data_IF_540085734331
#
_entry.id   IF_540085734331
#
_cell.length_a   1.000
_cell.length_b   1.000
_cell.length_c   1.000
_cell.angle_alpha   90.00
_cell.angle_beta   90.00
_cell.angle_gamma   90.00
#
_symmetry.space_group_name_H-M   'P 1'
#
loop_
_entity.id
_entity.type
_entity.pdbx_description
1 polymer ?
#
# COMPACT_ATOMS: atom_id res chain seq x y z
N UNK A 1 16.78 -1.52 1.28
CA UNK A 1 15.47 -0.90 1.83
C UNK A 1 14.42 -0.86 0.40
N UNK A 2 13.74 -1.28 -0.09
CA UNK A 2 12.44 -1.10 -0.80
C UNK A 2 11.35 -0.30 -0.07
N UNK A 3 10.94 0.77 -1.54
CA UNK A 3 9.70 1.30 -0.97
C UNK A 3 8.47 1.03 -2.43
N UNK A 4 7.71 0.49 -1.60
CA UNK A 4 6.33 0.37 -2.39
C UNK A 4 5.32 1.13 -2.28
N UNK A 5 4.48 1.55 -3.25
CA UNK A 5 3.44 2.44 -3.37
C UNK A 5 1.93 1.09 -2.84
N UNK A 6 0.74 1.43 -2.34
CA UNK A 6 0.06 0.92 -1.68
C UNK A 6 -1.10 0.98 -2.41
N UNK A 7 -2.01 0.82 -3.14
CA UNK A 7 -3.26 1.37 -4.07
C UNK A 7 -4.15 0.56 -3.30
N UNK A 8 -5.40 1.43 -2.92
CA UNK A 8 -6.65 0.52 -2.80
C UNK A 8 -7.00 0.00 -0.91
N UNK A 9 -5.99 0.45 -0.58
CA UNK A 9 -6.20 0.07 1.51
C UNK A 9 -6.26 1.11 2.04
N UNK A 10 -7.29 0.75 3.03
CA UNK A 10 -7.64 2.06 4.17
C UNK A 10 -6.82 1.89 5.59
N UNK A 11 -5.72 2.82 5.24
CA UNK A 11 -4.91 3.33 6.31
C UNK A 11 -4.68 4.45 6.59
N UNK A 12 -4.53 4.94 8.09
CA UNK A 12 -4.63 6.00 8.65
C UNK A 12 -3.59 6.31 9.97
N UNK A 13 -2.90 5.77 10.06
CA UNK A 13 -2.06 5.41 11.29
C UNK A 13 -0.19 4.77 10.67
N UNK A 14 0.34 5.02 10.66
CA UNK A 14 1.63 4.33 10.92
C UNK A 14 1.80 2.98 11.34
N UNK A 15 2.04 1.79 10.80
CA UNK A 15 2.23 0.39 11.23
C UNK A 15 3.74 -0.29 10.95
N UNK A 16 4.01 -0.77 12.28
CA UNK A 16 5.10 -1.47 12.15
C UNK A 16 5.02 -3.10 11.63
N UNK A 17 5.71 -3.88 11.08
CA UNK A 17 5.76 -4.86 11.10
C UNK A 17 7.17 -5.36 11.27
N UNK A 18 7.45 -6.52 11.25
CA UNK A 18 8.55 -7.01 11.69
C UNK A 18 9.94 -7.47 10.07
N UNK A 19 8.77 -7.03 9.09
CA UNK A 19 9.53 -6.84 8.03
C UNK A 19 9.90 -4.68 7.34
N UNK A 20 8.64 -4.17 7.76
CA UNK A 20 9.33 -2.79 7.30
C UNK A 20 7.62 -2.13 7.98
N UNK A 21 7.76 -1.04 7.72
CA UNK A 21 6.69 0.15 7.65
C UNK A 21 6.22 0.63 6.99
N UNK A 22 4.63 1.02 7.64
CA UNK A 22 3.59 0.91 6.50
C UNK A 22 3.42 2.83 6.76
N UNK A 23 3.32 3.51 5.77
CA UNK A 23 3.11 4.97 5.90
C UNK A 23 1.75 5.18 5.10
N UNK A 24 0.90 6.10 5.88
CA UNK A 24 -0.72 6.24 4.99
C UNK A 24 -0.21 7.89 4.23
N UNK A 25 -0.80 7.31 3.02
CA UNK A 25 -0.74 9.04 2.55
C UNK A 25 -1.48 9.96 2.83
N UNK A 26 -2.84 9.89 3.80
CA UNK A 26 -3.76 11.01 4.05
C UNK A 26 -3.71 9.91 5.63
N UNK A 27 -4.00 10.85 6.34
CA UNK A 27 -4.43 10.89 8.14
C UNK A 27 -6.00 10.67 8.47
N UNK A 28 -6.53 11.15 7.12
CA UNK A 28 -8.13 11.43 7.98
C UNK A 28 -8.55 10.35 7.09
N UNK A 29 -9.88 9.83 7.72
CA UNK A 29 -10.61 8.66 7.22
C UNK A 29 -11.74 8.74 6.22
N UNK A 30 -12.27 9.99 6.12
CA UNK A 30 -12.84 11.28 5.30
C UNK A 30 -12.29 11.09 4.36
N UNK A 31 -10.99 11.79 3.97
CA UNK A 31 -10.09 11.57 2.79
C UNK A 31 -9.42 10.52 2.55
N UNK A 32 -9.82 9.62 3.08
CA UNK A 32 -9.36 8.07 2.18
C UNK A 32 -10.92 7.53 1.80
N UNK A 33 -11.82 7.77 2.16
CA UNK A 33 -13.20 7.12 1.90
C UNK A 33 -13.41 8.20 0.69
N UNK A 34 -13.24 9.36 0.33
CA UNK A 34 -13.15 10.12 -0.82
C UNK A 34 -12.87 9.64 -1.99
N UNK A 35 -11.28 9.62 -1.52
CA UNK A 35 -10.63 8.65 -2.62
C UNK A 35 -11.09 7.30 -3.40
N UNK A 36 -11.21 6.26 -2.13
CA UNK A 36 -12.10 5.32 -2.50
C UNK A 36 -13.43 5.15 -3.02
N UNK A 37 -14.07 5.95 -3.23
CA UNK A 37 -15.27 6.21 -3.53
C UNK A 37 -15.62 6.06 -5.04
N UNK A 38 -14.85 6.32 -5.76
CA UNK A 38 -13.84 5.97 -7.05
C UNK A 38 -13.91 4.54 -7.32
N UNK A 39 -14.64 4.10 -7.85
CA UNK A 39 -14.91 2.35 -8.35
C UNK A 39 -14.19 2.30 -9.79
N UNK A 40 -13.49 2.81 -10.49
CA UNK A 40 -12.78 2.79 -11.38
C UNK A 40 -11.44 3.12 -11.63
N UNK A 41 -10.85 3.49 -10.49
CA UNK A 41 -9.79 3.61 -10.30
C UNK A 41 -9.16 2.97 -8.86
N UNK A 42 -7.64 2.52 -8.94
CA UNK A 42 -7.21 1.96 -8.06
C UNK A 42 -6.20 3.48 -7.22
N UNK A 43 -6.65 4.30 -6.16
CA UNK A 43 -5.69 5.32 -5.83
C UNK A 43 -4.50 5.21 -4.59
N UNK A 44 -3.23 5.48 -5.32
CA UNK A 44 -2.77 5.30 -4.06
C UNK A 44 -2.67 6.17 -2.42
N UNK A 45 -2.69 5.06 -1.86
CA UNK A 45 -3.30 5.68 -0.27
C UNK A 45 -2.49 5.56 0.89
N UNK A 46 -1.13 4.36 0.78
CA UNK A 46 -0.36 3.87 1.50
C UNK A 46 1.40 3.88 1.11
N UNK A 47 2.21 3.96 1.40
CA UNK A 47 3.16 3.86 0.70
C UNK A 47 3.57 2.37 2.07
N UNK A 48 4.63 1.11 1.95
CA UNK A 48 5.03 0.57 2.24
C UNK A 48 6.99 0.05 2.40
N UNK A 49 7.48 0.71 3.02
CA UNK A 49 9.26 0.79 3.38
C UNK A 49 9.24 -0.64 3.88
N UNK A 50 9.80 -1.40 2.78
CA UNK A 50 10.58 -3.25 3.38
C UNK A 50 12.32 -3.19 3.76
N UNK A 51 12.03 -3.28 5.13
CA UNK A 51 13.78 -3.23 5.97
C UNK A 51 14.88 -5.00 5.29
N UNK A 52 14.26 -5.24 3.87
CA UNK A 52 14.88 -7.35 3.98
C UNK A 52 15.85 -6.79 3.07
N UNK A 53 16.58 -7.08 2.99
CA UNK A 53 17.66 -7.66 1.73
C UNK A 53 17.53 -8.58 1.30
N UNK A 54 16.97 -9.13 1.05
CA UNK A 54 16.53 -10.59 -0.04
C UNK A 54 15.11 -9.80 -1.03
N UNK A 55 15.54 -10.04 -2.17
CA UNK A 55 14.90 -9.54 -3.06
C UNK A 55 13.41 -10.83 -3.47
N UNK A 56 13.90 -11.71 -3.41
CA UNK A 56 12.79 -13.19 -3.49
C UNK A 56 12.01 -13.20 -2.19
N UNK A 57 12.32 -12.75 -0.84
CA UNK A 57 11.72 -12.36 0.09
C UNK A 57 10.65 -11.42 0.38
N UNK A 58 11.07 -10.01 -0.58
CA UNK A 58 10.65 -9.01 -0.43
C UNK A 58 9.34 -9.19 -1.60
N UNK A 59 9.25 -10.20 -2.44
CA UNK A 59 8.69 -10.68 -3.42
C UNK A 59 7.63 -11.19 -3.04
N UNK A 60 7.71 -12.58 -2.01
CA UNK A 60 6.97 -12.88 -1.68
C UNK A 60 5.89 -12.39 -0.98
N UNK A 61 6.46 -11.21 0.30
CA UNK A 61 5.65 -10.60 1.10
C UNK A 61 4.87 -9.80 0.54
N UNK A 62 5.23 -9.12 -0.91
CA UNK A 62 4.17 -8.44 -1.62
C UNK A 62 2.89 -9.13 -1.81
N UNK A 63 3.40 -10.46 -2.60
CA UNK A 63 2.93 -10.75 -3.00
C UNK A 63 1.76 -11.95 -2.04
N UNK A 64 1.82 -12.20 -0.60
CA UNK A 64 0.93 -12.51 0.78
C UNK A 64 0.10 -11.23 0.76
N UNK A 65 0.82 -10.03 0.97
CA UNK A 65 0.27 -8.69 1.20
C UNK A 65 -0.45 -8.33 0.39
N UNK A 66 -0.22 -8.81 -1.12
CA UNK A 66 -1.58 -8.48 -2.11
C UNK A 66 -2.86 -9.01 -1.92
N UNK A 67 -2.75 -10.18 -1.49
CA UNK A 67 -3.96 -11.45 -1.62
C UNK A 67 -4.47 -10.86 0.34
N UNK A 68 -3.95 -10.83 1.32
CA UNK A 68 -4.32 -10.52 2.30
C UNK A 68 -5.40 -8.76 2.69
N UNK A 69 -4.87 -7.54 2.26
CA UNK A 69 -5.29 -6.27 2.16
C UNK A 69 -6.21 -6.80 1.03
N UNK A 70 -6.39 -7.25 -0.01
CA UNK A 70 -7.49 -7.29 -0.91
C UNK A 70 -8.77 -8.06 -0.39
N UNK A 71 -8.14 -8.73 0.33
CA UNK A 71 -9.40 -10.25 1.27
C UNK A 71 -9.45 -8.88 2.14
N UNK A 72 -9.24 -8.21 2.96
CA UNK A 72 -9.89 -7.32 4.17
C UNK A 72 -10.68 -6.08 3.82
N UNK A 73 -10.30 -5.64 3.16
CA UNK A 73 -11.40 -4.54 1.80
C UNK A 73 -11.88 -4.85 0.92
N UNK A 74 -12.21 -6.13 0.95
CA UNK A 74 -13.31 -6.65 0.20
C UNK A 74 -13.51 -6.31 -1.49
N UNK A 75 -12.03 -5.63 -1.96
CA UNK A 75 -11.71 -5.49 -3.25
C UNK A 75 -10.24 -5.62 -3.59
N UNK A 76 -9.80 -5.34 -5.08
CA UNK A 76 -8.71 -5.26 -5.08
C UNK A 76 -7.70 -4.38 -4.66
N UNK A 77 -6.45 -4.78 -3.86
CA UNK A 77 -5.33 -4.09 -3.51
C UNK A 77 -4.20 -4.06 -3.96
N UNK A 78 -3.48 -3.61 -5.05
CA UNK A 78 -2.42 -3.22 -5.96
C UNK A 78 -1.21 -2.84 -5.01
N UNK A 79 0.13 -3.20 -5.13
CA UNK A 79 1.19 -2.77 -4.77
C UNK A 79 2.07 -2.05 -6.37
N UNK A 80 2.31 -0.98 -6.51
CA UNK A 80 2.99 -0.34 -7.29
C UNK A 80 4.77 0.12 -6.49
N UNK A 81 5.75 -0.62 -7.70
CA UNK A 81 6.81 0.47 -7.25
C UNK A 81 6.45 2.03 -7.37
N UNK A 82 6.97 2.67 -7.08
CA UNK A 82 6.59 4.55 -6.30
C UNK A 82 6.74 4.67 -7.89
N UNK A 83 5.52 5.13 -8.45
CA UNK A 83 5.61 5.53 -9.68
C UNK A 83 6.82 6.60 -10.05
N UNK A 84 7.35 6.58 -11.29
CA UNK A 84 7.64 7.82 -11.89
C UNK A 84 7.93 8.96 -11.79
N UNK A 85 8.58 9.68 -10.95
CA UNK A 85 8.24 11.35 -10.98
C UNK A 85 7.39 12.43 -11.55
N UNK A 86 6.25 11.95 -12.07
CA UNK A 86 5.30 12.33 -13.32
C UNK A 86 3.76 12.28 -12.16
N UNK A 87 3.42 11.88 -11.09
CA UNK A 87 2.10 11.76 -10.68
C UNK A 87 2.87 12.76 -9.28
N UNK A 88 3.00 14.25 -9.71
CA UNK A 88 2.72 15.34 -8.86
C UNK A 88 1.53 16.22 -9.13
#
# INVERSE_FOLDING_TARGET
MLTVGIYGFNITKVTHFSFGTMFPTCKSISEIIKKMKSRDELHLTAFLELDINDANECRDILFHLTAILSFIEQRPVSFGYSLRKHES
#
